data_IF_914356882957
#
_entry.id   IF_914356882957
#
_cell.length_a   1.000
_cell.length_b   1.000
_cell.length_c   1.000
_cell.angle_alpha   90.00
_cell.angle_beta   90.00
_cell.angle_gamma   90.00
#
_symmetry.space_group_name_H-M   'P 1'
#
loop_
_entity.id
_entity.type
_entity.pdbx_description
1 polymer ?
#
# COMPACT_ATOMS: atom_id res chain seq x y z
N UNK A 1 -18.80 1.42 -11.90
CA UNK A 1 -17.39 0.44 -12.19
C UNK A 1 -17.26 0.68 -13.58
N UNK A 2 -17.84 -0.34 -14.25
CA UNK A 2 -16.88 -0.10 -16.05
C UNK A 2 -16.65 1.10 -16.42
N UNK A 3 -17.86 1.93 -16.22
CA UNK A 3 -17.66 3.62 -16.43
C UNK A 3 -16.27 4.41 -15.92
N UNK A 4 -16.09 3.66 -14.99
CA UNK A 4 -14.54 4.43 -14.22
C UNK A 4 -13.09 4.47 -14.98
N UNK A 5 -13.54 3.33 -16.04
CA UNK A 5 -12.26 2.60 -16.82
C UNK A 5 -12.24 3.16 -18.61
N UNK A 6 -14.06 3.27 -19.01
CA UNK A 6 -14.36 3.22 -20.08
C UNK A 6 -14.85 4.89 -20.68
N UNK A 7 -15.07 5.55 -19.89
CA UNK A 7 -16.00 6.72 -19.20
C UNK A 7 -17.24 6.57 -19.13
N UNK A 8 -17.99 5.77 -19.77
CA UNK A 8 -19.36 5.34 -19.93
C UNK A 8 -19.25 4.02 -20.11
N UNK A 9 -20.59 3.42 -19.18
CA UNK A 9 -21.18 2.25 -19.20
C UNK A 9 -23.05 2.17 -19.19
N UNK A 10 -23.46 1.58 -19.92
CA UNK A 10 -24.89 1.64 -20.53
C UNK A 10 -25.59 0.38 -20.03
N UNK A 11 -26.55 0.23 -19.12
CA UNK A 11 -27.53 -1.12 -18.35
C UNK A 11 -28.92 -0.75 -19.04
N UNK A 12 -29.57 -2.14 -19.71
CA UNK A 12 -31.02 -2.24 -19.57
C UNK A 12 -31.62 -2.43 -18.39
N UNK A 13 -32.60 -2.03 -17.97
CA UNK A 13 -33.55 -2.14 -17.12
C UNK A 13 -34.86 -3.20 -17.68
N UNK A 14 -35.03 -4.21 -17.28
CA UNK A 14 -36.51 -5.42 -17.49
C UNK A 14 -37.27 -4.66 -16.41
N UNK A 15 -38.10 -4.41 -17.02
CA UNK A 15 -39.32 -4.03 -15.83
C UNK A 15 -40.24 -5.32 -15.34
N UNK A 16 -40.63 -5.51 -14.27
CA UNK A 16 -41.98 -6.33 -14.11
C UNK A 16 -42.83 -5.68 -12.96
N UNK A 17 -43.87 -6.14 -12.47
CA UNK A 17 -44.68 -6.06 -11.52
C UNK A 17 -44.68 -7.31 -10.64
N UNK A 18 -44.68 -7.12 -9.10
CA UNK A 18 -44.52 -8.08 -8.16
C UNK A 18 -45.03 -7.36 -6.95
N UNK A 19 -45.94 -7.77 -5.93
CA UNK A 19 -46.92 -7.65 -5.46
C UNK A 19 -47.33 -6.22 -5.76
N UNK A 20 -47.74 -5.81 -6.72
CA UNK A 20 -48.75 -4.90 -7.28
C UNK A 20 -47.60 -3.80 -7.42
N UNK A 21 -46.72 -3.99 -7.54
CA UNK A 21 -45.48 -2.31 -7.54
C UNK A 21 -45.09 -2.74 -8.79
N UNK A 22 -44.27 -1.94 -9.98
CA UNK A 22 -43.75 -1.65 -10.58
C UNK A 22 -42.22 -1.52 -10.43
N UNK A 23 -41.14 -3.06 -10.40
CA UNK A 23 -40.05 -2.97 -9.65
C UNK A 23 -38.94 -3.43 -10.83
N UNK A 24 -37.69 -3.39 -10.87
CA UNK A 24 -36.48 -4.13 -11.92
C UNK A 24 -36.66 -5.28 -11.81
N UNK A 25 -36.75 -6.08 -12.59
CA UNK A 25 -36.60 -7.56 -12.32
C UNK A 25 -35.05 -8.25 -12.76
N UNK A 26 -34.51 -7.38 -13.44
CA UNK A 26 -32.84 -7.96 -13.57
C UNK A 26 -32.46 -6.12 -14.61
N UNK A 27 -31.08 -5.96 -14.24
CA UNK A 27 -30.30 -4.82 -14.72
C UNK A 27 -29.30 -5.29 -15.67
N UNK A 28 -29.38 -5.37 -16.92
CA UNK A 28 -29.02 -6.06 -18.02
C UNK A 28 -27.92 -5.08 -18.32
N UNK A 29 -26.30 -5.22 -18.25
CA UNK A 29 -25.39 -4.55 -18.73
C UNK A 29 -25.86 -4.95 -20.16
N UNK A 30 -25.01 -3.88 -21.00
CA UNK A 30 -24.75 -3.49 -22.73
C UNK A 30 -23.98 -3.33 -23.00
N UNK A 31 -23.24 -3.35 -24.03
CA UNK A 31 -22.03 -3.26 -25.12
C UNK A 31 -21.95 -1.83 -25.72
N UNK A 32 -21.12 -0.99 -25.14
CA UNK A 32 -21.19 0.52 -25.09
C UNK A 32 -21.19 0.75 -26.60
N UNK A 33 -20.24 -0.47 -27.43
CA UNK A 33 -20.92 -0.18 -29.30
C UNK A 33 -21.52 0.11 -29.44
N UNK A 34 -22.70 -0.42 -29.20
CA UNK A 34 -24.16 -0.13 -29.61
C UNK A 34 -25.11 1.00 -29.47
N UNK A 35 -24.18 2.04 -28.22
CA UNK A 35 -25.03 3.13 -28.67
C UNK A 35 -24.12 4.18 -28.68
N UNK A 36 -24.98 5.34 -29.39
CA UNK A 36 -23.94 7.08 -29.66
C UNK A 36 -24.98 7.78 -29.23
N UNK A 37 -23.80 8.64 -28.73
CA UNK A 37 -24.58 10.02 -28.65
C UNK A 37 -25.18 11.07 -29.86
N UNK A 38 -25.66 11.92 -29.76
CA UNK A 38 -25.89 12.44 -30.70
C UNK A 38 -26.46 13.73 -30.11
N UNK A 39 -25.99 15.06 -31.32
CA UNK A 39 -26.15 16.01 -30.94
C UNK A 39 -26.76 16.34 -32.07
N UNK A 40 -28.66 17.13 -32.41
CA UNK A 40 -29.18 17.21 -32.80
C UNK A 40 -28.81 18.61 -33.74
N UNK A 41 -28.08 19.46 -32.91
CA UNK A 41 -27.95 20.66 -33.12
C UNK A 41 -27.19 21.42 -31.80
N UNK A 42 -26.19 22.31 -31.97
CA UNK A 42 -25.36 22.77 -31.36
C UNK A 42 -25.57 23.29 -29.64
N UNK A 43 -27.44 23.91 -30.13
CA UNK A 43 -28.11 24.20 -28.61
C UNK A 43 -28.61 22.82 -27.89
N UNK A 44 -28.41 21.74 -28.34
CA UNK A 44 -29.44 20.96 -28.25
C UNK A 44 -28.19 20.30 -27.07
N UNK A 45 -28.60 19.01 -26.17
CA UNK A 45 -27.90 18.36 -25.37
C UNK A 45 -28.05 16.75 -25.73
N UNK A 46 -26.55 16.76 -26.05
CA UNK A 46 -26.16 15.08 -26.89
C UNK A 46 -27.08 14.14 -25.73
N UNK A 47 -27.90 13.10 -26.90
CA UNK A 47 -28.70 12.15 -26.44
C UNK A 47 -28.67 10.73 -26.69
N UNK A 48 -28.81 9.92 -26.26
CA UNK A 48 -28.11 8.89 -26.09
C UNK A 48 -29.50 7.77 -27.22
N UNK A 49 -28.42 7.55 -28.23
CA UNK A 49 -29.13 6.82 -29.49
C UNK A 49 -28.64 5.29 -29.51
N UNK A 50 -29.66 4.41 -29.68
CA UNK A 50 -29.18 2.81 -30.12
C UNK A 50 -28.93 2.35 -31.21
N UNK A 51 -28.12 1.92 -31.84
CA UNK A 51 -27.25 1.47 -33.18
C UNK A 51 -28.10 0.27 -33.64
N UNK A 52 -29.12 0.65 -34.75
CA UNK A 52 -29.80 -0.90 -35.20
C UNK A 52 -28.97 -0.85 -36.99
N UNK A 53 -29.60 -1.80 -37.63
CA UNK A 53 -28.51 -2.38 -38.65
C UNK A 53 -29.60 -1.35 -39.56
N UNK A 54 -30.57 -1.15 -39.46
CA UNK A 54 -31.12 0.32 -40.42
C UNK A 54 -30.66 1.90 -39.88
N UNK A 55 -30.14 1.59 -39.22
CA UNK A 55 -29.31 3.10 -38.62
C UNK A 55 -27.91 2.89 -37.93
N UNK A 56 -27.12 2.70 -38.50
CA UNK A 56 -25.63 2.46 -38.12
C UNK A 56 -25.40 3.68 -37.96
N UNK A 57 -25.42 4.80 -38.08
CA UNK A 57 -24.42 6.09 -38.46
C UNK A 57 -25.09 6.96 -36.92
N UNK A 58 -26.72 7.08 -37.21
CA UNK A 58 -27.37 8.19 -35.87
C UNK A 58 -28.13 7.17 -34.66
N UNK A 59 -28.73 6.38 -35.15
CA UNK A 59 -28.84 4.81 -34.21
C UNK A 59 -30.87 5.50 -34.27
N UNK A 60 -31.54 5.35 -33.45
CA UNK A 60 -32.90 5.45 -33.13
C UNK A 60 -32.51 5.89 -31.77
N UNK A 61 -33.63 6.92 -31.16
CA UNK A 61 -33.83 7.08 -29.62
C UNK A 61 -34.04 5.98 -28.63
N UNK A 62 -33.44 6.36 -27.87
CA UNK A 62 -33.44 4.99 -26.84
C UNK A 62 -35.03 5.21 -26.38
N UNK A 63 -35.79 4.33 -25.78
CA UNK A 63 -36.92 4.20 -25.17
C UNK A 63 -36.86 4.64 -23.69
N UNK A 64 -37.90 5.63 -23.48
CA UNK A 64 -37.60 6.48 -22.20
C UNK A 64 -37.71 5.07 -21.24
N UNK A 65 -36.93 5.71 -19.89
CA UNK A 65 -36.82 4.67 -18.31
C UNK A 65 -36.58 3.49 -18.88
N UNK A 66 -35.96 2.63 -19.92
CA UNK A 66 -35.42 1.71 -20.01
C UNK A 66 -33.89 1.49 -19.91
N UNK A 67 -33.34 2.73 -20.00
CA UNK A 67 -31.80 2.49 -20.03
C UNK A 67 -31.07 3.48 -18.96
N UNK A 68 -30.30 3.27 -18.42
CA UNK A 68 -29.22 3.66 -17.42
C UNK A 68 -28.06 3.96 -18.16
N UNK A 69 -27.97 4.97 -18.24
CA UNK A 69 -26.62 5.60 -19.12
C UNK A 69 -25.42 6.22 -17.38
N UNK A 70 -24.58 5.42 -17.15
CA UNK A 70 -23.61 5.91 -16.57
C UNK A 70 -22.67 6.65 -17.13
N UNK A 71 -21.81 7.75 -16.75
CA UNK A 71 -20.60 8.30 -17.06
C UNK A 71 -19.73 8.77 -16.03
N UNK A 72 -18.61 9.09 -16.35
CA UNK A 72 -17.48 9.44 -15.31
C UNK A 72 -16.87 10.78 -16.16
N UNK A 73 -16.54 11.76 -15.45
CA UNK A 73 -16.05 13.17 -15.89
C UNK A 73 -16.82 13.59 -17.39
N UNK A 74 -18.40 13.99 -18.27
CA UNK A 74 -19.19 14.13 -18.70
C UNK A 74 -18.54 15.69 -19.13
N UNK A 75 -17.88 15.69 -20.39
CA UNK A 75 -17.91 17.54 -20.85
C UNK A 75 -18.54 17.76 -22.00
N UNK A 76 -18.63 18.79 -22.41
CA UNK A 76 -19.88 19.12 -23.37
C UNK A 76 -19.75 18.90 -24.62
N UNK A 77 -17.94 18.95 -25.06
CA UNK A 77 -17.66 18.40 -26.26
C UNK A 77 -17.40 16.68 -26.17
N UNK A 78 -17.46 16.09 -25.20
CA UNK A 78 -17.41 14.94 -25.08
C UNK A 78 -18.55 14.23 -23.85
N UNK A 79 -19.41 13.79 -24.90
CA UNK A 79 -20.62 13.24 -23.57
C UNK A 79 -20.65 11.99 -23.41
N UNK A 80 -19.70 11.62 -23.59
CA UNK A 80 -19.14 9.78 -23.30
C UNK A 80 -18.53 9.92 -21.81
N UNK A 81 -17.75 10.90 -21.62
CA UNK A 81 -16.89 11.01 -20.67
C UNK A 81 -15.80 10.51 -20.43
N UNK A 82 -14.62 11.01 -18.80
CA UNK A 82 -13.35 10.95 -19.66
C UNK A 82 -13.14 9.15 -18.13
N UNK A 83 -12.91 8.37 -19.09
CA UNK A 83 -12.24 7.36 -18.10
C UNK A 83 -10.86 7.45 -17.81
N UNK A 84 -10.25 6.77 -16.46
CA UNK A 84 -8.89 6.19 -16.18
C UNK A 84 -8.27 5.72 -17.15
N UNK A 85 -9.53 4.90 -18.36
CA UNK A 85 -8.42 3.79 -19.43
C UNK A 85 -7.47 5.03 -20.19
N UNK A 86 -7.93 6.47 -20.12
CA UNK A 86 -6.49 7.03 -21.03
C UNK A 86 -5.81 7.51 -20.83
N UNK A 87 -5.72 7.36 -19.10
CA UNK A 87 -4.57 7.41 -18.72
C UNK A 87 -3.25 6.49 -18.23
N UNK A 88 -4.53 5.18 -18.12
CA UNK A 88 -3.78 3.76 -18.18
C UNK A 88 -2.99 3.26 -19.28
N UNK A 89 -3.28 4.22 -20.31
CA UNK A 89 -3.22 3.25 -21.98
C UNK A 89 -1.60 3.34 -21.96
N UNK A 90 -0.91 4.20 -21.81
CA UNK A 90 0.59 4.33 -21.44
C UNK A 90 1.13 3.34 -20.83
N UNK A 91 0.95 3.18 -19.56
CA UNK A 91 1.63 2.35 -18.75
C UNK A 91 1.55 0.86 -19.08
N UNK A 92 0.60 1.03 -19.36
CA UNK A 92 -0.17 -0.48 -20.03
C UNK A 92 0.33 -0.93 -21.00
N UNK A 93 0.77 -0.21 -22.13
CA UNK A 93 1.36 -0.45 -23.20
C UNK A 93 2.89 -0.77 -23.29
N UNK A 94 3.69 -0.15 -22.70
CA UNK A 94 4.85 0.36 -22.46
C UNK A 94 4.93 -1.00 -21.29
N UNK A 95 4.36 -1.19 -20.54
CA UNK A 95 4.25 -2.72 -19.34
C UNK A 95 3.95 -3.92 -20.40
N UNK A 96 3.20 -3.72 -21.13
CA UNK A 96 3.28 -4.99 -22.27
C UNK A 96 4.62 -5.36 -23.46
N UNK A 97 5.14 -4.23 -23.25
CA UNK A 97 6.16 -4.48 -24.23
C UNK A 97 7.84 -4.83 -23.50
N UNK A 98 7.90 -4.00 -22.61
CA UNK A 98 8.68 -4.46 -21.36
C UNK A 98 8.70 -5.53 -20.85
N UNK A 99 7.73 -6.73 -20.80
CA UNK A 99 7.66 -7.81 -19.96
C UNK A 99 8.08 -8.69 -21.35
N UNK A 100 7.36 -8.33 -22.73
CA UNK A 100 7.94 -9.52 -23.67
C UNK A 100 9.31 -9.07 -24.07
N UNK A 101 10.02 -8.11 -24.01
CA UNK A 101 11.54 -7.72 -24.42
C UNK A 101 12.43 -8.07 -23.02
N UNK A 102 11.70 -8.29 -21.33
CA UNK A 102 12.57 -9.02 -20.62
C UNK A 102 12.70 -10.31 -20.95
N UNK A 103 11.27 -10.92 -21.31
CA UNK A 103 11.35 -12.37 -21.51
C UNK A 103 12.17 -12.49 -22.60
N UNK A 104 12.29 -11.83 -23.93
CA UNK A 104 13.75 -12.14 -24.88
C UNK A 104 15.22 -11.82 -24.28
N UNK A 105 15.48 -11.28 -23.53
CA UNK A 105 15.82 -10.95 -22.85
C UNK A 105 16.92 -12.21 -21.77
N UNK A 106 16.13 -12.53 -20.90
CA UNK A 106 15.79 -13.85 -20.11
C UNK A 106 16.34 -15.58 -21.56
N UNK A 107 15.60 -15.06 -22.26
CA UNK A 107 15.81 -16.58 -23.50
C UNK A 107 17.36 -16.16 -23.68
N UNK A 108 17.88 -15.09 -24.19
CA UNK A 108 19.03 -14.43 -24.73
C UNK A 108 19.65 -14.75 -23.87
N UNK A 109 20.08 -15.16 -22.60
CA UNK A 109 20.93 -14.54 -21.44
C UNK A 109 21.05 -16.29 -20.65
N UNK A 110 19.57 -17.25 -21.30
CA UNK A 110 20.26 -18.54 -20.55
C UNK A 110 20.29 -19.59 -21.86
N UNK A 111 20.11 -18.93 -23.41
CA UNK A 111 20.29 -19.40 -24.48
C UNK A 111 21.82 -18.46 -25.78
N UNK A 112 22.48 -18.34 -25.20
CA UNK A 112 23.83 -17.39 -26.04
C UNK A 112 23.67 -17.91 -27.55
N UNK A 113 23.30 -16.61 -28.40
CA UNK A 113 23.46 -17.34 -29.84
C UNK A 113 24.66 -17.78 -30.50
N UNK A 114 24.53 -19.26 -30.72
CA UNK A 114 25.36 -19.94 -31.96
C UNK A 114 25.95 -19.32 -32.95
N UNK A 115 27.16 -19.21 -33.18
CA UNK A 115 27.90 -18.13 -34.16
C UNK A 115 29.17 -19.49 -34.58
N UNK A 116 28.96 -19.68 -35.65
CA UNK A 116 29.80 -20.55 -36.65
C UNK A 116 30.90 -19.71 -37.86
N UNK A 117 31.84 -19.73 -37.71
CA UNK A 117 33.06 -19.41 -39.25
C UNK A 117 33.15 -20.53 -40.22
N UNK A 118 33.19 -20.18 -41.56
CA UNK A 118 33.59 -21.42 -42.36
C UNK A 118 34.46 -20.33 -43.21
N UNK A 119 35.22 -21.14 -44.01
CA UNK A 119 36.74 -20.39 -45.00
C UNK A 119 35.82 -20.09 -46.28
N UNK A 120 35.99 -18.79 -46.61
CA UNK A 120 35.20 -18.36 -48.02
C UNK A 120 35.31 -19.57 -48.98
N UNK A 121 36.21 -20.62 -49.20
CA UNK A 121 35.82 -21.59 -50.13
C UNK A 121 35.31 -22.77 -49.67
N UNK A 122 34.79 -22.48 -48.66
CA UNK A 122 33.27 -23.50 -48.20
C UNK A 122 32.57 -24.40 -49.18
N UNK A 123 32.65 -25.74 -49.34
CA UNK A 123 31.37 -25.97 -49.83
C UNK A 123 30.09 -26.09 -50.00
N UNK A 124 28.83 -26.18 -50.51
CA UNK A 124 27.90 -26.29 -50.30
C UNK A 124 27.69 -27.60 -48.96
N UNK A 125 27.64 -28.54 -49.11
CA UNK A 125 28.11 -29.58 -48.04
C UNK A 125 28.00 -28.80 -46.78
N UNK A 126 29.40 -28.31 -46.71
CA UNK A 126 30.07 -28.13 -45.42
C UNK A 126 28.98 -26.95 -44.49
N UNK A 127 28.56 -26.01 -45.32
CA UNK A 127 27.78 -25.23 -45.00
C UNK A 127 26.47 -25.87 -44.12
N UNK A 128 26.38 -26.73 -45.52
CA UNK A 128 24.80 -27.63 -44.35
C UNK A 128 25.11 -27.98 -43.49
N UNK A 129 26.40 -28.77 -43.18
CA UNK A 129 26.79 -29.77 -41.88
C UNK A 129 26.87 -28.47 -40.64
N UNK A 130 27.65 -26.97 -40.90
CA UNK A 130 27.72 -26.32 -39.83
C UNK A 130 26.40 -26.04 -39.30
N UNK A 131 25.23 -25.13 -40.55
CA UNK A 131 24.04 -24.99 -39.89
C UNK A 131 23.26 -26.04 -39.22
N UNK A 132 23.35 -27.45 -39.65
CA UNK A 132 22.88 -28.59 -38.63
C UNK A 132 23.42 -28.47 -37.09
N UNK A 133 24.77 -28.13 -37.41
CA UNK A 133 25.50 -28.10 -36.37
C UNK A 133 25.20 -27.21 -35.24
N UNK A 134 25.18 -26.05 -35.87
CA UNK A 134 24.44 -24.85 -35.18
C UNK A 134 23.15 -24.85 -34.44
N UNK A 135 22.29 -25.49 -35.34
CA UNK A 135 20.51 -25.89 -34.80
C UNK A 135 20.89 -26.93 -33.82
N UNK A 136 21.66 -27.72 -33.79
CA UNK A 136 21.95 -29.27 -32.76
C UNK A 136 22.32 -28.53 -31.68
N UNK A 137 23.93 -27.32 -31.64
CA UNK A 137 23.96 -27.22 -30.27
C UNK A 137 22.94 -25.98 -29.47
N UNK A 138 21.80 -25.52 -30.28
CA UNK A 138 20.42 -25.28 -29.66
C UNK A 138 19.60 -25.81 -28.91
N UNK A 139 19.37 -26.76 -29.32
CA UNK A 139 19.11 -27.92 -28.86
C UNK A 139 19.38 -28.83 -27.71
N UNK A 140 20.93 -29.43 -27.78
CA UNK A 140 21.17 -30.50 -27.43
C UNK A 140 22.56 -30.02 -26.51
N UNK A 141 22.98 -28.74 -26.77
CA UNK A 141 23.78 -28.48 -25.51
C UNK A 141 25.75 -29.05 -26.18
N UNK A 142 25.72 -29.78 -26.41
CA UNK A 142 26.79 -30.20 -26.73
C UNK A 142 27.21 -30.54 -28.52
N UNK A 143 28.28 -30.09 -28.82
CA UNK A 143 28.73 -30.46 -30.37
C UNK A 143 29.99 -31.10 -30.80
N UNK A 144 30.58 -31.87 -31.33
CA UNK A 144 31.63 -32.55 -32.08
C UNK A 144 31.97 -31.78 -33.31
N UNK A 145 32.89 -31.22 -33.17
CA UNK A 145 33.38 -30.72 -34.82
C UNK A 145 34.54 -31.12 -35.00
N UNK A 146 34.92 -31.03 -36.49
CA UNK A 146 36.51 -31.09 -37.10
C UNK A 146 37.27 -30.12 -36.73
N UNK A 147 38.58 -30.47 -36.48
CA UNK A 147 39.79 -29.35 -36.15
C UNK A 147 40.08 -28.13 -37.15
N UNK A 148 39.84 -27.19 -36.70
CA UNK A 148 39.87 -26.04 -37.62
C UNK A 148 38.35 -25.72 -37.78
N UNK A 149 37.19 -25.94 -37.44
CA UNK A 149 35.95 -25.22 -37.17
C UNK A 149 35.80 -24.68 -36.09
N UNK A 150 36.15 -23.48 -35.73
CA UNK A 150 35.26 -22.71 -34.82
C UNK A 150 33.63 -22.09 -34.60
N UNK A 151 33.67 -22.67 -33.34
CA UNK A 151 31.84 -22.41 -32.94
C UNK A 151 31.92 -21.60 -31.62
N UNK A 152 31.93 -20.06 -31.97
CA UNK A 152 32.09 -19.21 -30.20
C UNK A 152 30.26 -19.40 -30.10
N UNK A 153 29.99 -18.78 -28.77
CA UNK A 153 28.51 -18.43 -28.47
C UNK A 153 29.18 -17.03 -28.36
N UNK A 154 28.29 -16.49 -29.12
CA UNK A 154 28.16 -14.95 -28.86
C UNK A 154 27.27 -14.36 -27.93
N UNK A 155 28.19 -14.31 -27.15
CA UNK A 155 27.77 -13.84 -25.19
C UNK A 155 27.68 -12.07 -25.51
N UNK A 156 26.27 -11.90 -24.89
CA UNK A 156 25.82 -10.73 -24.78
C UNK A 156 27.06 -9.96 -24.05
N UNK A 157 27.61 -8.94 -24.11
CA UNK A 157 28.79 -8.08 -22.73
C UNK A 157 28.15 -7.15 -21.69
N UNK A 158 26.99 -7.81 -21.71
CA UNK A 158 26.43 -7.38 -20.61
C UNK A 158 27.00 -7.58 -19.40
N UNK A 159 27.56 -7.18 -18.64
CA UNK A 159 28.49 -7.62 -17.60
C UNK A 159 27.69 -6.79 -16.28
N UNK A 160 26.33 -7.84 -15.18
CA UNK A 160 26.00 -7.37 -14.18
C UNK A 160 24.47 -7.77 -14.69
N UNK A 161 24.37 -7.80 -13.28
CA UNK A 161 22.51 -8.02 -12.76
C UNK A 161 21.86 -6.75 -13.71
N UNK A 162 21.25 -7.76 -15.05
CA UNK A 162 20.66 -6.19 -16.04
C UNK A 162 18.84 -6.69 -15.36
N UNK A 163 18.98 -5.74 -14.60
CA UNK A 163 17.65 -5.51 -14.16
C UNK A 163 16.63 -4.23 -14.36
N UNK A 164 17.22 -3.55 -15.94
CA UNK A 164 16.71 -2.44 -16.49
C UNK A 164 15.08 -2.05 -16.75
N UNK A 165 14.98 -3.75 -17.58
CA UNK A 165 13.50 -4.11 -17.95
C UNK A 165 12.56 -4.73 -16.82
N UNK A 166 13.30 -5.06 -15.83
CA UNK A 166 12.32 -5.10 -14.68
C UNK A 166 12.29 -4.05 -13.79
N UNK A 167 12.57 -2.84 -13.54
CA UNK A 167 12.47 -1.34 -13.14
C UNK A 167 11.28 -1.10 -13.60
N UNK A 168 11.74 -1.28 -15.44
CA UNK A 168 10.61 -0.13 -16.02
C UNK A 168 9.31 -1.28 -15.89
N UNK A 169 9.34 -2.15 -15.82
CA UNK A 169 8.01 -2.77 -15.35
C UNK A 169 7.42 -2.60 -13.89
N UNK A 170 8.18 -2.45 -13.06
CA UNK A 170 8.06 -1.68 -11.91
C UNK A 170 7.75 -0.34 -11.44
N UNK A 171 8.15 0.36 -12.59
CA UNK A 171 7.73 1.66 -12.66
C UNK A 171 6.80 1.80 -13.40
N UNK A 172 5.98 1.24 -14.25
CA UNK A 172 4.59 1.25 -15.09
C UNK A 172 3.90 0.84 -13.75
N UNK A 173 3.95 -0.41 -13.03
CA UNK A 173 2.98 -0.86 -11.82
C UNK A 173 2.75 -0.06 -10.91
N UNK A 174 3.93 1.13 -10.60
CA UNK A 174 3.71 2.10 -9.75
C UNK A 174 2.54 2.99 -10.27
N UNK A 175 3.17 3.42 -11.53
CA UNK A 175 1.92 4.46 -12.39
C UNK A 175 0.66 4.01 -12.26
N UNK A 176 0.07 2.52 -12.57
CA UNK A 176 -0.95 2.17 -12.74
C UNK A 176 -1.65 2.09 -11.53
N UNK A 177 -0.98 1.84 -9.84
CA UNK A 177 -1.23 1.44 -9.03
C UNK A 177 -1.70 2.98 -8.52
N UNK A 178 -1.11 4.52 -8.92
CA UNK A 178 -1.05 4.87 -8.56
C UNK A 178 -2.30 5.73 -9.07
N UNK A 179 -2.39 5.50 -10.42
CA UNK A 179 -3.66 5.90 -11.48
C UNK A 179 -5.31 5.52 -10.63
N UNK A 180 -5.09 4.41 -10.57
CA UNK A 180 -6.17 3.24 -9.80
C UNK A 180 -6.42 3.69 -8.27
N UNK A 181 -5.94 3.76 -7.20
CA UNK A 181 -5.90 3.64 -6.01
C UNK A 181 -5.61 5.34 -5.35
N UNK A 182 -4.96 6.31 -6.06
CA UNK A 182 -4.32 7.30 -5.58
C UNK A 182 -3.19 6.81 -4.84
N UNK A 183 -2.57 5.81 -4.77
CA UNK A 183 -1.18 5.49 -4.04
C UNK A 183 0.25 6.03 -4.53
N UNK A 184 0.94 6.47 -4.20
CA UNK A 184 2.50 7.06 -4.12
C UNK A 184 3.18 5.10 -4.12
N UNK A 185 3.72 5.58 -4.93
CA UNK A 185 4.38 3.47 -5.17
C UNK A 185 5.89 4.05 -3.70
N UNK A 186 5.23 2.64 -2.87
CA UNK A 186 6.17 2.31 -1.66
C UNK A 186 7.55 2.19 -1.73
N UNK A 187 8.39 2.99 -2.20
CA UNK A 187 9.99 3.59 -2.50
C UNK A 187 10.82 3.57 -1.39
N UNK A 188 9.60 4.33 -0.31
CA UNK A 188 10.83 5.02 0.76
C UNK A 188 10.49 4.10 2.08
N UNK A 189 11.89 3.58 2.75
CA UNK A 189 11.24 2.50 3.43
C UNK A 189 11.99 3.70 4.64
N UNK A 190 11.34 3.41 5.95
CA UNK A 190 11.37 4.50 7.45
C UNK A 190 10.51 4.72 8.03
N UNK A 191 10.51 5.68 9.26
CA UNK A 191 9.17 5.91 10.02
C UNK A 191 8.40 6.60 9.43
N UNK A 192 8.80 7.20 8.16
CA UNK A 192 7.73 7.75 8.12
C UNK A 192 6.37 6.83 6.78
N UNK A 193 6.62 5.74 7.10
CA UNK A 193 5.81 4.62 6.41
C UNK A 193 4.57 4.82 6.89
N UNK A 194 4.31 5.22 8.43
CA UNK A 194 3.01 4.83 9.26
C UNK A 194 2.34 6.03 8.78
N UNK A 195 2.82 7.28 8.77
CA UNK A 195 2.52 8.43 8.17
C UNK A 195 2.16 8.67 6.99
N UNK A 196 2.64 8.12 5.91
CA UNK A 196 2.60 7.89 4.40
C UNK A 196 1.08 6.60 3.95
N UNK A 197 1.28 5.92 5.42
CA UNK A 197 0.30 4.47 5.32
C UNK A 197 -0.65 5.11 5.62
N UNK A 198 -1.19 6.26 6.16
CA UNK A 198 -2.53 6.85 6.52
C UNK A 198 -2.91 8.01 5.80
N UNK A 199 -2.03 8.90 4.81
CA UNK A 199 -2.27 9.36 4.02
C UNK A 199 -3.19 8.38 2.82
N UNK A 200 -2.02 7.93 2.35
CA UNK A 200 -2.65 6.33 1.23
C UNK A 200 -4.08 6.10 1.48
N UNK A 201 -4.39 5.87 3.05
CA UNK A 201 -5.41 4.87 3.33
C UNK A 201 -6.80 6.01 2.74
N UNK A 202 -6.43 7.36 3.18
CA UNK A 202 -7.29 8.81 3.27
C UNK A 202 -7.46 9.02 1.96
N UNK A 203 -6.90 8.90 0.91
CA UNK A 203 -7.01 8.98 -0.61
C UNK A 203 -7.77 8.24 -1.03
N UNK A 204 -7.17 6.84 -0.46
CA UNK A 204 -8.26 6.09 -1.26
C UNK A 204 -9.45 5.80 -0.88
N UNK A 205 -9.98 6.35 0.54
CA UNK A 205 -11.34 6.67 1.00
C UNK A 205 -11.77 7.84 0.39
N UNK A 206 -11.56 8.44 0.43
CA UNK A 206 -11.83 10.02 -0.60
C UNK A 206 -12.12 9.72 -2.40
N UNK A 207 -11.39 9.11 -2.72
CA UNK A 207 -12.03 8.26 -3.96
C UNK A 207 -13.01 7.35 -4.03
N UNK A 208 -13.05 6.54 -3.02
CA UNK A 208 -14.09 5.37 -3.09
C UNK A 208 -15.59 6.41 -2.67
N UNK A 209 -15.54 7.18 -1.93
CA UNK A 209 -16.53 7.99 -1.83
C UNK A 209 -16.87 8.62 -2.92
N UNK A 210 -16.52 9.60 -3.66
CA UNK A 210 -16.55 10.02 -5.01
C UNK A 210 -16.62 9.34 -6.06
N UNK A 211 -16.78 7.86 -6.20
CA UNK A 211 -17.18 6.93 -7.05
C UNK A 211 -18.69 6.33 -6.58
N UNK A 212 -18.69 6.32 -4.95
CA UNK A 212 -20.23 6.28 -4.48
C UNK A 212 -20.84 7.52 -4.52
N UNK A 213 -20.94 8.42 -4.69
CA UNK A 213 -21.63 9.54 -5.01
C UNK A 213 -21.93 9.93 -6.54
N UNK A 214 -21.37 9.49 -7.39
CA UNK A 214 -21.28 9.34 -8.66
C UNK A 214 -22.07 8.53 -8.93
N UNK A 215 -21.94 7.40 -8.42
CA UNK A 215 -22.87 6.44 -8.85
C UNK A 215 -24.39 6.44 -7.98
N UNK A 216 -24.30 6.70 -7.10
CA UNK A 216 -25.77 6.99 -6.28
C UNK A 216 -26.29 7.92 -6.44
N UNK A 217 -25.61 9.38 -7.11
CA UNK A 217 -26.30 10.40 -7.98
C UNK A 217 -27.05 9.60 -9.32
N UNK A 218 -26.32 9.15 -10.27
CA UNK A 218 -26.91 8.10 -11.37
C UNK A 218 -27.67 7.82 -11.25
N UNK A 219 -27.82 6.68 -10.14
CA UNK A 219 -29.01 5.90 -9.76
C UNK A 219 -30.33 6.50 -9.00
N UNK A 220 -30.37 7.79 -8.58
CA UNK A 220 -31.43 8.29 -7.42
C UNK A 220 -32.21 9.41 -9.17
N UNK A 221 -31.36 9.63 -10.14
CA UNK A 221 -31.34 10.10 -11.05
C UNK A 221 -32.76 9.44 -12.15
N UNK A 222 -32.01 8.37 -12.46
CA UNK A 222 -32.39 6.97 -13.20
C UNK A 222 -33.67 6.00 -12.49
N UNK A 223 -32.97 5.35 -11.80
CA UNK A 223 -33.20 4.16 -11.38
C UNK A 223 -34.15 3.97 -10.27
N UNK A 224 -34.25 4.93 -9.17
CA UNK A 224 -34.75 5.35 -8.21
C UNK A 224 -35.88 5.96 -8.58
N UNK A 225 -35.30 7.24 -9.32
CA UNK A 225 -36.57 8.20 -9.81
C UNK A 225 -37.46 7.80 -10.12
N UNK A 226 -37.44 6.93 -11.82
CA UNK A 226 -38.11 5.98 -12.42
C UNK A 226 -39.08 5.09 -11.70
N UNK A 227 -38.50 4.27 -10.43
CA UNK A 227 -39.50 3.73 -9.78
C UNK A 227 -40.93 3.52 -8.96
N UNK A 228 -39.84 5.12 -8.24
CA UNK A 228 -40.97 6.50 -7.30
C UNK A 228 -42.23 6.56 -8.86
N UNK A 229 -41.75 7.08 -9.79
CA UNK A 229 -42.72 7.49 -10.77
C UNK A 229 -43.43 6.37 -11.20
N UNK A 230 -43.18 5.31 -11.61
CA UNK A 230 -43.99 4.18 -11.83
C UNK A 230 -45.04 3.83 -10.70
N UNK A 231 -44.52 4.01 -9.70
CA UNK A 231 -45.38 3.24 -8.32
C UNK A 231 -46.21 4.87 -7.55
N UNK A 232 -46.29 5.93 -7.86
CA UNK A 232 -46.73 6.89 -7.59
C UNK A 232 -46.16 7.28 -6.14
N UNK A 233 -44.60 6.89 -5.39
CA UNK A 233 -44.04 6.88 -4.37
C UNK A 233 -43.56 8.28 -4.36
N UNK A 234 -43.89 9.00 -3.36
CA UNK A 234 -42.60 10.27 -3.09
C UNK A 234 -41.24 9.71 -3.36
N UNK A 235 -40.43 10.93 -4.19
CA UNK A 235 -38.61 10.84 -4.42
C UNK A 235 -38.40 10.43 -3.41
N UNK A 236 -37.15 9.40 -3.33
CA UNK A 236 -36.39 9.14 -1.84
C UNK A 236 -35.28 8.99 -2.51
N UNK A 237 -33.95 9.68 -1.67
CA UNK A 237 -32.84 9.66 -1.89
C UNK A 237 -31.88 8.63 -1.30
N UNK A 238 -31.26 8.10 -2.06
CA UNK A 238 -30.64 7.04 -1.88
C UNK A 238 -29.19 7.26 -2.20
N UNK A 239 -28.37 6.83 -0.46
CA UNK A 239 -26.37 7.37 -0.86
C UNK A 239 -26.24 6.36 -0.06
N UNK A 240 -25.37 5.48 -0.12
CA UNK A 240 -24.41 4.99 0.58
C UNK A 240 -23.32 5.54 1.02
N UNK A 241 -23.09 5.16 2.82
CA UNK A 241 -22.48 5.97 3.49
C UNK A 241 -21.24 5.08 3.79
N UNK A 242 -20.41 5.48 3.38
CA UNK A 242 -19.03 4.71 3.54
C UNK A 242 -18.37 5.50 4.74
N UNK A 243 -18.13 4.64 5.55
CA UNK A 243 -17.41 5.20 7.02
C UNK A 243 -16.14 4.24 6.93
N UNK A 244 -15.44 5.04 8.01
CA UNK A 244 -14.03 4.25 8.23
C UNK A 244 -14.67 3.47 9.13
N UNK A 245 -13.49 2.10 9.05
CA UNK A 245 -13.59 1.51 10.69
C UNK A 245 -12.95 2.27 11.65
N UNK A 246 -13.64 2.40 12.44
CA UNK A 246 -12.66 3.70 13.40
C UNK A 246 -11.77 2.60 14.19
N UNK A 247 -10.86 3.59 14.81
CA UNK A 247 -9.75 2.91 15.40
C UNK A 247 -9.87 2.93 16.47
N UNK A 248 -10.77 1.71 17.08
CA UNK A 248 -11.50 1.43 18.32
C UNK A 248 -10.22 1.84 19.77
N UNK A 249 -8.70 1.55 19.05
CA UNK A 249 -7.41 1.93 20.71
C UNK A 249 -7.51 3.34 20.20
N UNK A 250 -7.55 4.30 19.46
CA UNK A 250 -7.26 5.55 19.71
C UNK A 250 -8.14 5.87 20.00
N UNK A 251 -9.30 5.74 20.06
CA UNK A 251 -11.01 6.14 20.58
C UNK A 251 -10.61 5.88 22.25
N UNK A 252 -10.50 4.38 22.08
CA UNK A 252 -9.97 4.02 24.44
C UNK A 252 -9.44 4.85 24.68
N UNK A 253 -7.68 5.39 23.57
CA UNK A 253 -7.16 6.51 24.22
C UNK A 253 -7.13 7.46 24.92
N UNK A 254 -8.20 7.93 23.78
CA UNK A 254 -8.85 9.26 23.85
C UNK A 254 -9.74 9.27 24.98
N UNK A 255 -10.59 8.73 25.05
CA UNK A 255 -11.43 8.07 26.28
C UNK A 255 -10.92 8.37 27.12
N UNK A 256 -9.93 7.47 27.89
CA UNK A 256 -9.01 7.27 29.08
C UNK A 256 -8.22 8.81 29.35
N UNK A 257 -8.07 9.83 28.12
CA UNK A 257 -7.16 10.55 28.24
C UNK A 257 -8.72 12.00 28.93
N UNK A 258 -10.14 11.94 28.54
CA UNK A 258 -11.32 12.51 28.83
C UNK A 258 -11.16 12.15 30.26
N UNK A 259 -11.33 10.94 30.59
CA UNK A 259 -11.53 10.51 32.14
C UNK A 259 -10.54 10.78 33.25
N UNK A 260 -9.08 11.28 32.94
CA UNK A 260 -7.95 11.60 33.25
C UNK A 260 -8.17 12.94 33.41
N UNK A 261 -8.48 13.89 32.76
CA UNK A 261 -9.12 14.92 32.71
C UNK A 261 -10.04 15.38 33.59
N UNK A 262 -10.82 14.61 33.73
CA UNK A 262 -11.99 14.32 35.23
C UNK A 262 -13.38 14.63 34.37
N UNK A 263 -13.69 14.34 33.27
CA UNK A 263 -15.16 13.84 32.97
C UNK A 263 -15.06 12.24 33.16
N UNK A 264 -16.79 11.90 33.27
CA UNK A 264 -16.84 10.85 33.25
C UNK A 264 -18.03 10.21 31.99
N UNK A 265 -17.63 9.37 31.13
CA UNK A 265 -18.70 9.32 29.97
C UNK A 265 -20.00 8.37 30.45
N UNK A 266 -20.87 9.07 30.06
CA UNK A 266 -22.51 8.04 30.46
C UNK A 266 -22.65 6.88 29.80
N UNK A 267 -23.45 6.03 30.37
CA UNK A 267 -23.56 4.55 29.96
C UNK A 267 -24.23 4.57 28.71
N UNK A 268 -25.26 5.40 28.08
CA UNK A 268 -25.68 5.52 27.26
C UNK A 268 -24.79 5.71 25.89
N UNK A 269 -23.58 6.26 26.36
CA UNK A 269 -22.68 7.02 25.47
C UNK A 269 -21.31 6.07 25.03
N UNK A 270 -21.36 5.48 26.21
CA UNK A 270 -20.50 4.32 25.90
C UNK A 270 -21.44 2.80 25.05
N UNK A 271 -22.12 2.73 25.39
CA UNK A 271 -23.42 1.55 24.39
C UNK A 271 -23.10 2.15 23.09
N UNK A 272 -23.46 3.34 22.63
CA UNK A 272 -23.82 4.14 21.86
C UNK A 272 -22.04 3.63 20.47
N UNK A 273 -21.41 3.73 21.51
CA UNK A 273 -20.03 3.92 20.42
C UNK A 273 -19.66 2.34 20.77
N UNK A 274 -19.43 1.78 21.76
CA UNK A 274 -18.67 0.26 22.04
C UNK A 274 -19.51 -0.82 22.04
N UNK A 275 -21.04 -0.35 21.71
CA UNK A 275 -22.09 -1.46 21.60
C UNK A 275 -22.64 -1.97 23.38
N UNK A 276 -23.44 -2.76 23.13
CA UNK A 276 -23.95 -3.76 24.70
C UNK A 276 -22.89 -4.04 25.47
N UNK A 277 -22.30 -4.44 25.04
CA UNK A 277 -21.09 -5.23 25.41
C UNK A 277 -20.51 -5.12 27.14
N UNK A 278 -20.84 -3.76 27.45
CA UNK A 278 -20.07 -3.78 28.59
C UNK A 278 -20.82 -2.78 30.10
N UNK A 279 -20.38 -3.06 30.93
CA UNK A 279 -21.19 -2.84 32.43
C UNK A 279 -20.25 -2.21 33.41
N UNK A 280 -20.43 -1.35 34.07
CA UNK A 280 -19.77 0.01 34.55
C UNK A 280 -18.98 -1.20 35.76
N UNK A 281 -17.74 -0.75 36.37
CA UNK A 281 -16.93 -1.01 36.89
C UNK A 281 -17.72 -0.68 38.00
N UNK A 282 -17.75 -1.37 39.10
CA UNK A 282 -18.03 -0.64 41.06
C UNK A 282 -16.93 0.09 41.15
N UNK A 283 -17.21 1.28 41.62
CA UNK A 283 -16.35 2.39 42.26
C UNK A 283 -15.91 1.28 43.63
N UNK A 284 -14.15 1.63 42.96
CA UNK A 284 -13.40 1.09 44.35
C UNK A 284 -13.97 1.45 45.70
N UNK A 285 -14.02 0.66 46.44
CA UNK A 285 -14.68 1.22 48.12
C UNK A 285 -13.63 2.21 48.41
N UNK A 286 -14.05 3.44 49.14
CA UNK A 286 -13.71 4.33 50.02
C UNK A 286 -12.46 3.90 50.62
N UNK A 287 -11.34 3.89 50.77
CA UNK A 287 -10.59 3.42 51.59
C UNK A 287 -10.74 4.34 53.54
N UNK A 288 -10.77 2.89 53.59
CA UNK A 288 -11.49 2.97 55.19
C UNK A 288 -10.85 3.98 55.70
N UNK A 289 -10.68 4.52 56.90
CA UNK A 289 -10.33 5.75 57.54
C UNK A 289 -9.39 4.39 58.68
N UNK A 290 -8.05 4.75 58.90
CA UNK A 290 -7.20 4.04 59.49
C UNK A 290 -7.73 3.85 60.91
N UNK A 291 -8.67 2.92 61.64
CA UNK A 291 -9.19 2.65 62.79
C UNK A 291 -7.62 1.98 63.50
N UNK A 292 -7.05 2.91 64.62
CA UNK A 292 -6.32 2.96 65.72
C UNK A 292 -6.97 1.27 66.33
N UNK A 293 -5.92 0.45 65.85
CA UNK A 293 -6.45 -0.93 66.84
C UNK A 293 -5.38 -1.03 67.74
N UNK A 294 -5.46 -0.99 69.27
CA UNK A 294 -4.43 -0.95 70.11
C UNK A 294 -3.54 -2.67 69.75
N UNK A 295 -2.03 -2.25 70.20
CA UNK A 295 -1.13 -2.79 70.38
C UNK A 295 -1.57 -3.77 71.67
N UNK A 296 -1.51 -5.46 71.36
CA UNK A 296 -1.27 -6.19 72.19
C UNK A 296 -0.50 -7.28 71.48
N UNK A 297 0.95 -8.03 71.82
CA UNK A 297 2.02 -8.46 71.38
C UNK A 297 2.12 -10.08 71.95
N UNK A 298 1.82 -11.11 71.28
CA UNK A 298 2.45 -12.48 71.67
C UNK A 298 2.15 -13.29 70.10
N UNK A 299 3.39 -13.58 70.13
CA UNK A 299 3.89 -14.66 69.15
C UNK A 299 3.87 -15.28 68.21
N UNK A 300 4.95 -16.19 67.43
CA UNK A 300 5.71 -16.08 66.11
C UNK A 300 4.95 -16.81 65.13
N UNK A 301 5.21 -16.45 63.67
CA UNK A 301 5.02 -17.19 62.69
C UNK A 301 6.02 -17.64 62.09
N UNK A 302 6.09 -19.39 62.40
CA UNK A 302 7.37 -19.94 61.68
C UNK A 302 7.06 -20.14 59.90
N UNK A 303 7.92 -19.88 59.28
CA UNK A 303 7.44 -19.47 57.59
C UNK A 303 8.21 -21.03 57.12
N UNK A 304 7.82 -21.51 56.42
CA UNK A 304 7.86 -22.63 55.34
C UNK A 304 7.66 -22.63 53.99
N UNK A 305 8.37 -22.01 53.06
CA UNK A 305 8.57 -22.12 51.81
C UNK A 305 7.88 -23.15 50.95
N UNK A 306 7.10 -23.19 50.72
CA UNK A 306 6.81 -24.39 49.59
C UNK A 306 5.42 -24.68 49.08
N UNK A 307 4.33 -23.82 48.76
CA UNK A 307 3.47 -23.69 47.66
C UNK A 307 2.99 -22.43 46.87
N UNK A 308 3.31 -22.26 45.79
CA UNK A 308 2.67 -20.76 45.19
C UNK A 308 1.46 -21.45 44.14
N UNK A 309 0.57 -21.88 44.60
CA UNK A 309 -0.53 -22.13 43.82
C UNK A 309 -0.69 -20.35 43.04
N UNK A 310 -1.13 -20.19 42.27
CA UNK A 310 -1.53 -19.44 41.36
C UNK A 310 -2.69 -18.75 41.78
N UNK A 311 -2.74 -17.52 42.07
CA UNK A 311 -3.56 -16.46 41.96
C UNK A 311 -3.86 -15.40 41.52
N UNK A 312 -4.79 -14.90 40.33
CA UNK A 312 -4.73 -13.52 39.85
C UNK A 312 -4.47 -12.52 40.83
N UNK A 313 -3.98 -11.36 40.58
CA UNK A 313 -4.34 -10.08 40.44
C UNK A 313 -4.65 -9.32 42.01
N UNK A 314 -3.49 -8.57 42.67
CA UNK A 314 -3.34 -7.50 43.18
C UNK A 314 -1.90 -6.90 43.21
N UNK A 315 -1.96 -5.58 42.97
CA UNK A 315 -0.99 -4.80 42.51
C UNK A 315 -0.21 -4.67 44.01
N UNK A 316 1.41 -5.32 44.26
CA UNK A 316 2.40 -5.41 44.88
C UNK A 316 3.16 -4.42 44.19
N UNK A 317 4.31 -3.29 44.60
CA UNK A 317 5.20 -2.63 44.36
C UNK A 317 6.14 -3.56 44.33
N UNK A 318 6.48 -4.38 43.75
CA UNK A 318 8.11 -4.90 43.55
C UNK A 318 8.96 -4.10 42.84
N UNK A 319 10.18 -4.09 43.27
CA UNK A 319 11.09 -2.96 42.87
C UNK A 319 11.14 -4.07 41.72
N UNK A 320 11.96 -3.21 40.05
CA UNK A 320 11.86 -3.47 39.22
C UNK A 320 13.04 -4.36 39.16
N UNK A 321 13.27 -5.61 38.84
CA UNK A 321 14.32 -6.78 38.24
C UNK A 321 14.52 -5.89 37.30
N UNK A 322 15.31 -5.37 37.11
CA UNK A 322 16.31 -4.60 35.27
C UNK A 322 16.03 -5.75 34.61
N UNK A 323 14.82 -5.62 33.69
CA UNK A 323 14.64 -6.32 32.34
C UNK A 323 15.69 -7.01 31.73
N UNK A 324 16.02 -8.28 31.75
CA UNK A 324 17.34 -8.72 31.07
C UNK A 324 17.49 -8.27 29.90
N UNK A 325 16.91 -7.84 29.01
CA UNK A 325 16.89 -6.59 27.76
C UNK A 325 17.71 -5.17 28.57
N UNK A 326 16.81 -4.35 29.27
CA UNK A 326 17.28 -3.70 30.01
C UNK A 326 18.90 -3.77 30.53
N UNK A 327 19.23 -4.32 31.26
CA UNK A 327 20.91 -4.79 31.92
C UNK A 327 21.66 -4.57 30.20
N UNK A 328 21.12 -5.24 28.91
CA UNK A 328 22.06 -5.92 28.23
C UNK A 328 21.85 -4.43 27.44
N UNK A 329 21.05 -3.65 27.39
CA UNK A 329 21.08 -2.61 26.78
C UNK A 329 21.69 -1.47 27.35
N UNK A 330 21.50 -1.61 28.74
CA UNK A 330 22.84 -0.98 29.51
C UNK A 330 24.30 -0.70 29.16
N UNK A 331 24.95 -2.44 29.66
CA UNK A 331 25.71 -2.64 28.99
C UNK A 331 26.42 -2.00 27.53
N UNK A 332 25.73 -2.62 26.53
CA UNK A 332 25.73 -2.10 25.31
C UNK A 332 26.35 -0.46 25.19
N UNK A 333 25.22 0.12 25.86
CA UNK A 333 25.83 2.27 25.93
C UNK A 333 26.53 1.89 26.70
N UNK A 334 27.21 1.61 27.76
CA UNK A 334 28.20 1.36 28.42
C UNK A 334 29.17 1.32 27.69
N UNK A 335 29.19 0.66 26.62
CA UNK A 335 30.50 0.33 25.44
C UNK A 335 30.54 1.41 24.40
N UNK A 336 29.47 1.90 24.33
CA UNK A 336 29.16 3.03 22.81
C UNK A 336 29.32 4.11 23.28
N UNK A 337 29.62 4.69 25.11
CA UNK A 337 29.33 6.08 25.30
C UNK A 337 31.23 6.79 25.43
N UNK A 338 32.11 6.18 25.33
CA UNK A 338 33.50 6.40 24.83
C UNK A 338 33.55 6.83 23.30
N UNK A 339 33.09 5.97 22.50
CA UNK A 339 33.24 6.08 21.37
C UNK A 339 32.05 7.22 20.52
N UNK A 340 31.21 7.14 20.94
CA UNK A 340 30.40 8.43 20.69
C UNK A 340 30.40 9.81 21.19
N UNK A 341 31.12 10.11 22.51
CA UNK A 341 31.60 11.26 23.26
C UNK A 341 32.11 11.97 22.59
N UNK A 342 33.33 11.52 22.05
CA UNK A 342 33.96 12.38 21.16
C UNK A 342 33.40 12.79 19.99
N UNK A 343 32.15 12.74 19.23
CA UNK A 343 31.44 12.36 18.29
C UNK A 343 30.52 14.36 18.33
N UNK A 344 29.69 13.65 19.76
CA UNK A 344 28.79 14.23 20.30
C UNK A 344 29.01 15.57 21.17
N UNK A 345 30.43 15.44 21.80
CA UNK A 345 30.68 16.42 22.47
C UNK A 345 30.62 18.02 21.58
N UNK A 346 31.55 18.17 20.11
CA UNK A 346 31.61 19.16 19.84
C UNK A 346 30.42 19.59 19.39
N UNK A 347 29.08 18.53 19.05
CA UNK A 347 28.02 19.26 18.49
C UNK A 347 27.13 19.70 19.70
N UNK A 348 27.15 19.20 21.29
CA UNK A 348 27.13 19.97 22.19
C UNK A 348 27.65 21.48 22.75
N UNK A 349 29.07 21.15 22.52
CA UNK A 349 29.60 22.62 23.06
C UNK A 349 29.39 23.71 21.50
N UNK A 350 28.58 23.49 20.50
CA UNK A 350 28.10 23.99 19.46
C UNK A 350 26.72 24.67 19.53
N UNK A 351 25.80 24.00 20.14
CA UNK A 351 24.67 23.86 21.07
C UNK A 351 24.83 24.66 22.05
N UNK A 352 25.74 24.73 23.05
CA UNK A 352 25.86 25.55 24.76
C UNK A 352 26.14 26.93 23.83
N UNK A 353 27.23 27.35 23.03
CA UNK A 353 27.73 27.80 22.55
C UNK A 353 26.76 29.08 22.53
N UNK A 354 26.04 28.73 21.05
CA UNK A 354 24.58 29.48 20.46
C UNK A 354 23.34 29.60 21.02
N UNK A 355 23.26 28.85 22.73
CA UNK A 355 22.17 29.16 23.41
C UNK A 355 22.51 30.30 24.05
N UNK A 356 24.51 30.36 24.64
CA UNK A 356 24.91 31.36 25.24
C UNK A 356 24.76 32.73 24.72
N UNK A 357 24.94 32.62 22.82
CA UNK A 357 25.17 33.82 22.23
C UNK A 357 23.99 34.41 21.63
N UNK A 358 22.92 33.21 22.24
CA UNK A 358 21.37 33.68 21.15
C UNK A 358 20.66 33.59 19.81
N UNK A 359 21.79 32.49 19.47
CA UNK A 359 21.50 32.60 18.13
C UNK A 359 20.40 31.87 17.55
N UNK A 360 20.20 31.81 16.34
CA UNK A 360 18.49 31.63 15.86
C UNK A 360 19.41 30.04 15.25
N UNK A 361 18.17 29.55 15.34
CA UNK A 361 18.21 27.62 14.56
C UNK A 361 19.36 27.76 12.75
N UNK A 362 18.49 28.37 12.18
CA UNK A 362 18.93 29.01 11.09
C UNK A 362 20.73 29.15 10.98
N UNK A 363 20.79 29.99 11.57
CA UNK A 363 22.07 30.32 11.89
C UNK A 363 23.23 29.10 12.38
N UNK A 364 22.60 28.39 13.48
CA UNK A 364 23.12 26.94 13.66
C UNK A 364 23.40 25.87 12.89
N UNK A 365 22.10 26.04 11.59
CA UNK A 365 22.49 24.64 11.00
C UNK A 365 23.41 25.34 9.46
N UNK A 366 23.51 26.52 9.23
CA UNK A 366 24.92 27.24 8.41
C UNK A 366 26.38 26.61 9.06
N UNK A 367 26.37 26.52 10.14
CA UNK A 367 27.66 26.17 10.64
C UNK A 367 27.79 24.83 10.85
N UNK A 368 27.39 23.77 10.51
CA UNK A 368 26.91 22.33 11.05
C UNK A 368 27.74 21.89 10.14
N UNK A 369 27.60 22.13 8.75
CA UNK A 369 28.99 21.28 7.62
C UNK A 369 30.29 20.94 7.47
N UNK A 370 30.89 22.87 8.70
CA UNK A 370 32.18 23.02 8.52
C UNK A 370 32.49 22.04 10.04
N UNK A 371 31.56 21.92 10.88
CA UNK A 371 32.00 21.31 12.25
C UNK A 371 32.10 19.80 11.86
N UNK A 372 31.20 19.39 10.77
CA UNK A 372 30.73 17.65 10.28
C UNK A 372 32.08 17.48 9.73
N UNK A 373 32.70 18.63 8.42
CA UNK A 373 33.99 18.25 8.11
C UNK A 373 35.44 18.30 9.36
N UNK A 374 35.04 18.35 10.00
CA UNK A 374 35.94 18.33 11.43
C UNK A 374 36.56 17.00 12.20
N UNK A 375 35.31 16.65 12.13
CA UNK A 375 35.18 15.12 12.83
C UNK A 375 35.68 13.94 12.23
N UNK A 376 36.92 13.41 13.10
CA UNK A 376 36.95 11.93 12.61
C UNK A 376 36.35 10.65 13.09
N UNK A 377 35.93 10.11 11.83
CA UNK A 377 35.16 8.90 11.87
C UNK A 377 35.84 7.42 12.05
N UNK A 378 36.94 7.70 12.61
CA UNK A 378 38.06 6.67 12.37
C UNK A 378 37.96 5.55 13.46
N UNK A 379 37.25 5.77 14.80
CA UNK A 379 36.60 5.39 16.01
C UNK A 379 35.34 4.60 15.82
N UNK A 380 34.59 5.15 15.08
CA UNK A 380 33.60 4.18 14.69
C UNK A 380 33.45 3.44 14.04
N UNK A 381 34.42 3.58 12.90
CA UNK A 381 34.70 2.96 11.71
C UNK A 381 34.94 1.42 12.46
N UNK A 382 36.50 2.07 13.40
CA UNK A 382 36.96 0.92 14.06
C UNK A 382 35.94 -0.20 14.88
N UNK A 383 35.16 0.45 15.74
CA UNK A 383 34.34 -0.37 16.08
C UNK A 383 32.94 -0.93 15.64
N UNK A 384 32.62 -0.76 14.45
CA UNK A 384 32.00 -1.09 13.61
C UNK A 384 32.66 -2.65 13.11
N UNK A 385 33.80 -2.48 12.83
CA UNK A 385 34.42 -3.82 11.98
C UNK A 385 34.62 -4.38 12.99
N UNK A 386 35.23 -4.27 14.41
CA UNK A 386 35.43 -5.06 15.76
C UNK A 386 33.96 -5.60 15.95
N UNK A 387 32.66 -5.08 15.81
CA UNK A 387 31.65 -5.75 16.05
C UNK A 387 31.28 -6.76 15.39
N UNK A 388 31.16 -6.51 13.60
CA UNK A 388 31.40 -6.83 12.47
C UNK A 388 31.84 -8.50 12.79
N UNK A 389 33.20 -8.40 13.03
CA UNK A 389 34.21 -9.38 13.26
C UNK A 389 33.63 -10.54 14.32
N UNK A 390 33.31 -10.08 15.73
CA UNK A 390 33.06 -10.53 16.73
C UNK A 390 31.69 -11.54 16.37
N UNK A 391 30.83 -10.40 15.99
CA UNK A 391 29.00 -11.16 15.32
C UNK A 391 29.87 -12.52 14.60
N UNK A 392 30.52 -12.04 13.32
CA UNK A 392 30.82 -13.35 12.43
C UNK A 392 31.77 -14.55 13.03
N UNK A 393 32.64 -14.40 14.25
CA UNK A 393 33.24 -15.48 14.92
C UNK A 393 32.08 -16.16 14.99
N UNK A 394 31.06 -15.42 16.43
CA UNK A 394 30.13 -15.77 17.24
C UNK A 394 28.92 -16.69 16.17
N UNK A 395 28.73 -16.19 14.83
CA UNK A 395 28.41 -16.75 14.22
C UNK A 395 28.37 -18.24 13.54
N UNK A 396 30.20 -18.11 13.34
CA UNK A 396 31.15 -19.76 13.29
C UNK A 396 31.41 -20.55 14.40
N UNK A 397 31.32 -20.11 15.57
CA UNK A 397 31.06 -20.97 16.91
C UNK A 397 29.85 -21.64 16.73
N UNK A 398 28.87 -20.75 16.15
CA UNK A 398 27.45 -22.05 16.88
C UNK A 398 26.67 -21.78 18.05
N UNK A 399 26.81 -21.09 18.80
CA UNK A 399 26.17 -20.72 19.72
C UNK A 399 24.47 -20.01 19.56
N UNK A 400 23.64 -20.42 19.45
CA UNK A 400 21.92 -20.32 19.46
C UNK A 400 21.73 -19.25 20.38
N UNK A 401 21.12 -18.09 19.82
CA UNK A 401 20.70 -16.90 20.31
C UNK A 401 19.79 -17.62 21.20
N UNK A 402 19.92 -17.33 22.59
CA UNK A 402 18.87 -16.51 23.85
C UNK A 402 18.88 -15.25 24.04
#
# INVERSE_FOLDING_TARGET
>A
MEALLAGFAVAEIVWTVRDGLVVPARVIKRAQRRFVYVQDDEHSPARLQLLTRENMLTGVPVPDRKFIAHRVNPEDDNPYGTGLGLQLFWPVFFKRKGVVAWNKLCDRFGSPTPHGKYPRNAGPKEKGTLADALRAMSNDGYLMTPDGMEISLLESKLSGNVTTQQQLCEYMDDWISEVLTGQEPARSGGGALAAASKERKDVRQDLTQADSDLLSETLNETLIAWICEYNGLAPCHVYRQIKEEEDTKTQAEGDKLIYDMGFEMDEDTVRAKYGEGWKKKAPPPPAAPAAALALDPALPVVADPGRRAANFAENATVPAQPDALDALIDAEQAQWRPVMDPMVDPIRQLLADAAAQGQTAAELLARLPELLAQLDLGPLATSLTRAAFTARLAADAGIANE
#
